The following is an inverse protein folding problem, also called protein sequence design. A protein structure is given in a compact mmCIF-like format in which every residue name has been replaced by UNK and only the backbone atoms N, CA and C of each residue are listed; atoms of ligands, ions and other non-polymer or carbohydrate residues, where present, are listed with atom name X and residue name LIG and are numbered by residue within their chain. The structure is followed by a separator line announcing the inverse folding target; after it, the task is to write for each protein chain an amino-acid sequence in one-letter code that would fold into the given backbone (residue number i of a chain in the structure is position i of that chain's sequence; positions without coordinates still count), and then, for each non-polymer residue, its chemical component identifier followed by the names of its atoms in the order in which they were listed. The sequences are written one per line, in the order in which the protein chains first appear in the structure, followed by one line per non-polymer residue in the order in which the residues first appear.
data_IF_896930262189
#
_entry.id   IF_896930262189
#
_cell.length_a   1.000
_cell.length_b   1.000
_cell.length_c   1.000
_cell.angle_alpha   90.00
_cell.angle_beta   90.00
_cell.angle_gamma   90.00
#
_symmetry.space_group_name_H-M   'P 1'
#
loop_
_entity.id
_entity.type
_entity.pdbx_description
1 polymer ?
#
# COMPACT_ATOMS: atom_id res chain seq x y z
N UNK A 1 2.14 -19.73 -10.68
CA UNK A 1 0.89 -19.94 -11.34
C UNK A 1 0.80 -18.19 -11.08
N UNK A 2 0.75 -17.50 -12.00
CA UNK A 2 0.12 -15.93 -12.27
C UNK A 2 -1.31 -15.79 -12.53
N UNK A 3 -1.26 -15.09 -11.50
CA UNK A 3 -2.66 -14.80 -10.64
C UNK A 3 -3.54 -13.84 -11.62
N UNK A 4 -2.88 -12.97 -12.14
CA UNK A 4 -2.94 -12.45 -13.19
C UNK A 4 -2.38 -10.80 -13.15
N UNK A 5 -2.70 -9.48 -13.88
CA UNK A 5 -1.29 -8.87 -14.77
C UNK A 5 -2.16 -7.26 -14.22
N UNK A 6 -1.34 -6.78 -13.98
CA UNK A 6 -1.69 -5.41 -13.68
C UNK A 6 -1.10 -4.29 -14.67
N UNK A 7 -2.00 -3.69 -15.59
CA UNK A 7 -1.33 -2.30 -16.11
C UNK A 7 -1.13 -0.76 -15.04
N UNK A 8 0.24 -0.90 -15.36
CA UNK A 8 0.91 0.19 -14.43
C UNK A 8 1.55 1.52 -15.66
N UNK A 9 0.53 3.17 -15.60
CA UNK A 9 0.95 3.71 -16.37
C UNK A 9 1.59 4.99 -15.26
N UNK A 10 2.78 5.73 -16.30
CA UNK A 10 3.42 6.74 -15.29
C UNK A 10 2.80 8.11 -16.65
N UNK A 11 2.11 9.32 -15.72
CA UNK A 11 1.08 10.28 -16.76
C UNK A 11 1.78 11.58 -15.94
N UNK A 12 1.99 12.31 -17.34
CA UNK A 12 2.26 14.39 -16.85
C UNK A 12 0.80 14.69 -16.66
N UNK A 13 1.12 15.48 -15.42
CA UNK A 13 0.27 16.32 -14.42
C UNK A 13 -0.58 17.29 -15.53
N UNK A 14 0.23 17.89 -16.32
CA UNK A 14 -0.62 18.80 -17.43
C UNK A 14 -1.38 18.76 -18.60
N UNK A 15 -0.87 17.87 -19.23
CA UNK A 15 -1.82 17.30 -20.31
C UNK A 15 -2.38 15.78 -20.28
N UNK A 16 -2.02 15.44 -19.24
CA UNK A 16 -2.87 13.60 -18.99
C UNK A 16 -2.14 12.41 -20.30
N UNK A 17 -0.68 12.83 -20.38
CA UNK A 17 -0.37 12.04 -21.65
C UNK A 17 0.55 11.02 -20.47
N UNK A 18 0.40 9.80 -21.02
CA UNK A 18 0.89 8.62 -20.48
C UNK A 18 2.39 8.74 -21.26
N UNK A 19 3.46 8.97 -20.34
CA UNK A 19 4.96 9.41 -20.41
C UNK A 19 5.58 8.02 -20.57
N UNK A 20 5.23 6.82 -19.69
CA UNK A 20 5.55 5.69 -19.71
C UNK A 20 4.75 4.35 -19.45
N UNK A 21 4.64 3.51 -19.87
CA UNK A 21 3.47 1.96 -19.34
C UNK A 21 4.32 0.71 -19.23
N UNK A 22 3.56 0.26 -18.67
CA UNK A 22 4.21 -1.78 -18.81
C UNK A 22 2.99 -2.26 -17.68
N UNK A 23 3.00 -3.60 -18.31
CA UNK A 23 2.09 -4.37 -17.95
C UNK A 23 2.96 -5.60 -16.80
N UNK A 24 2.44 -5.79 -15.57
CA UNK A 24 3.43 -6.57 -14.43
C UNK A 24 2.50 -7.73 -14.47
N UNK A 25 3.02 -8.98 -14.46
CA UNK A 25 2.45 -10.36 -13.84
C UNK A 25 1.97 -10.73 -12.24
N UNK A 26 2.17 -9.64 -11.85
CA UNK A 26 2.25 -9.84 -9.77
C UNK A 26 1.13 -9.17 -9.22
N UNK A 27 0.56 -9.76 -8.24
CA UNK A 27 -0.72 -8.96 -7.54
C UNK A 27 -0.02 -7.61 -6.59
N UNK A 28 1.04 -7.64 -6.21
CA UNK A 28 1.65 -6.53 -5.55
C UNK A 28 2.24 -5.52 -6.39
N UNK A 29 2.42 -4.41 -6.38
CA UNK A 29 2.77 -3.43 -7.35
C UNK A 29 4.45 -2.60 -6.71
N UNK A 30 4.57 -3.09 -5.65
CA UNK A 30 5.70 -2.68 -4.73
C UNK A 30 6.99 -2.89 -5.62
N UNK A 31 7.44 -4.26 -6.20
CA UNK A 31 8.35 -4.27 -7.50
C UNK A 31 8.34 -3.28 -8.84
N UNK A 32 7.53 -2.71 -9.21
CA UNK A 32 7.20 -1.82 -10.25
C UNK A 32 8.02 -0.70 -10.30
N UNK A 33 7.91 0.31 -9.45
CA UNK A 33 8.37 1.32 -9.07
C UNK A 33 9.71 1.81 -9.87
N UNK A 34 10.54 0.81 -9.36
CA UNK A 34 12.04 0.61 -9.98
C UNK A 34 11.81 0.70 -11.44
N UNK A 35 11.58 -0.16 -12.13
CA UNK A 35 11.39 -0.31 -13.38
C UNK A 35 10.65 0.69 -13.70
N UNK A 36 9.37 0.99 -13.13
CA UNK A 36 8.41 2.59 -14.21
C UNK A 36 9.80 3.59 -14.44
N UNK A 37 10.32 3.92 -12.71
CA UNK A 37 11.39 5.30 -13.00
C UNK A 37 12.55 4.71 -13.98
N UNK A 38 12.91 3.61 -14.13
CA UNK A 38 14.00 3.94 -15.12
C UNK A 38 13.56 3.54 -16.56
N UNK A 39 12.49 3.32 -16.82
CA UNK A 39 11.55 3.61 -17.93
C UNK A 39 11.42 4.76 -18.70
N UNK A 40 10.68 5.62 -17.34
CA UNK A 40 10.94 6.85 -17.92
C UNK A 40 11.97 7.80 -18.17
N UNK A 41 13.25 7.47 -17.41
CA UNK A 41 14.06 7.92 -17.61
C UNK A 41 14.87 7.78 -18.87
N UNK A 42 15.09 6.45 -19.34
CA UNK A 42 15.07 5.77 -20.70
C UNK A 42 14.97 6.33 -21.84
N UNK A 43 13.56 6.93 -21.67
CA UNK A 43 12.61 7.61 -23.15
C UNK A 43 12.85 8.89 -22.61
N UNK A 44 12.61 9.51 -21.93
CA UNK A 44 13.09 10.62 -21.97
C UNK A 44 14.76 11.22 -22.22
N UNK A 45 15.42 10.33 -21.81
CA UNK A 45 16.84 10.14 -22.66
C UNK A 45 17.34 10.12 -23.88
N UNK A 46 16.12 9.14 -24.30
CA UNK A 46 16.05 9.37 -26.01
C UNK A 46 16.02 10.39 -26.82
N UNK A 47 15.08 11.34 -26.00
CA UNK A 47 14.27 12.67 -26.89
C UNK A 47 15.44 13.69 -26.35
N UNK A 48 16.46 13.66 -25.41
CA UNK A 48 16.66 14.51 -24.49
C UNK A 48 18.32 13.65 -23.50
N UNK A 49 19.17 13.89 -24.25
CA UNK A 49 20.27 13.28 -24.20
C UNK A 49 20.86 13.36 -22.85
N UNK A 50 20.75 14.61 -22.13
CA UNK A 50 21.00 15.12 -20.87
C UNK A 50 19.78 15.11 -19.50
N UNK A 51 18.88 14.98 -20.07
CA UNK A 51 17.53 15.05 -19.26
C UNK A 51 17.49 14.22 -17.89
N UNK A 52 17.77 14.78 -16.54
CA UNK A 52 17.63 14.82 -15.26
C UNK A 52 16.57 14.67 -15.06
N UNK A 53 14.84 14.85 -15.85
CA UNK A 53 13.76 14.42 -15.82
C UNK A 53 12.83 13.88 -13.97
N UNK A 54 13.75 13.00 -13.81
CA UNK A 54 13.44 12.21 -12.50
C UNK A 54 13.70 13.50 -10.99
N UNK A 55 14.98 13.83 -11.60
CA UNK A 55 15.13 15.10 -10.09
C UNK A 55 14.27 16.35 -10.39
N UNK A 56 13.82 16.74 -11.31
CA UNK A 56 13.67 18.22 -11.93
C UNK A 56 11.84 18.14 -11.93
N UNK A 57 11.25 16.70 -11.73
CA UNK A 57 10.18 16.36 -11.15
C UNK A 57 9.56 16.15 -10.39
N UNK A 58 8.31 16.06 -9.49
CA UNK A 58 7.79 15.78 -8.50
C UNK A 58 7.13 14.18 -9.18
N UNK A 59 7.44 13.35 -8.34
CA UNK A 59 6.45 12.27 -8.67
C UNK A 59 5.71 11.66 -7.29
N UNK A 60 4.43 11.41 -7.88
CA UNK A 60 3.01 10.93 -6.97
C UNK A 60 2.82 9.32 -7.26
N UNK A 61 2.99 8.29 -6.57
CA UNK A 61 2.52 7.15 -6.42
C UNK A 61 1.52 6.57 -5.56
N UNK A 62 0.65 5.84 -5.74
CA UNK A 62 -0.32 5.40 -4.93
C UNK A 62 0.52 4.18 -3.69
N UNK A 63 -0.56 3.35 -3.01
CA UNK A 63 -0.05 2.73 -1.65
C UNK A 63 0.15 1.37 -2.38
N UNK A 64 -0.04 0.81 -3.14
CA UNK A 64 0.51 -0.41 -4.13
C UNK A 64 2.34 -0.12 -4.20
N UNK A 65 2.89 1.23 -4.28
CA UNK A 65 3.89 1.30 -4.72
C UNK A 65 4.84 1.53 -3.13
N UNK A 66 4.20 1.87 -1.89
CA UNK A 66 4.86 1.70 -1.08
C UNK A 66 5.91 0.28 0.01
N UNK A 67 6.74 0.74 0.01
CA UNK A 67 7.68 -0.24 0.46
C UNK A 67 8.88 -0.09 0.97
N UNK A 68 9.56 -0.47 2.02
CA UNK A 68 10.82 0.30 2.64
C UNK A 68 12.29 0.52 1.48
N UNK A 69 11.94 -0.49 0.48
CA UNK A 69 13.15 -0.43 -0.24
C UNK A 69 12.65 0.69 -1.61
N UNK A 70 11.36 0.99 -1.51
CA UNK A 70 11.07 1.77 -2.58
C UNK A 70 11.00 3.51 -1.61
N UNK A 71 11.08 3.51 -0.80
CA UNK A 71 11.20 4.82 0.04
C UNK A 71 13.29 5.04 -0.19
N UNK A 72 14.19 3.75 0.21
CA UNK A 72 15.19 4.38 -0.12
C UNK A 72 15.37 4.19 -1.35
N UNK A 73 14.70 3.70 -2.38
CA UNK A 73 15.58 4.12 -3.79
C UNK A 73 14.74 5.78 -3.93
N UNK A 74 14.01 6.24 -3.91
CA UNK A 74 13.67 7.51 -3.94
C UNK A 74 14.42 7.89 -3.50
N UNK A 75 15.14 8.51 -2.23
CA UNK A 75 15.88 8.70 -1.76
C UNK A 75 16.98 8.74 -2.05
N UNK A 76 17.55 7.83 -2.27
CA UNK A 76 19.44 7.72 -2.96
C UNK A 76 19.58 8.20 -3.91
N UNK A 77 18.00 7.92 -5.40
CA UNK A 77 18.01 8.74 -6.60
C UNK A 77 18.04 10.40 -6.44
N UNK A 78 17.64 11.17 -5.34
CA UNK A 78 17.33 12.31 -5.23
C UNK A 78 16.03 12.95 -5.94
N UNK A 79 15.33 12.18 -5.64
CA UNK A 79 13.75 12.34 -6.41
C UNK A 79 12.85 12.86 -5.77
N UNK A 80 11.80 13.83 -6.14
CA UNK A 80 11.14 15.03 -5.42
C UNK A 80 9.83 13.80 -5.17
N UNK A 81 9.62 12.57 -4.66
CA UNK A 81 9.06 11.51 -4.71
C UNK A 81 7.45 11.51 -3.34
N UNK A 82 6.23 11.55 -3.80
CA UNK A 82 5.14 11.48 -2.64
C UNK A 82 4.19 10.25 -3.07
N UNK A 83 4.70 9.45 -2.13
CA UNK A 83 3.80 7.85 -2.05
C UNK A 83 3.13 7.72 -0.75
N UNK A 84 2.33 7.59 -0.96
CA UNK A 84 1.25 7.15 0.40
C UNK A 84 1.49 5.44 0.86
N UNK A 85 0.91 5.31 2.40
CA UNK A 85 1.05 4.40 2.54
C UNK A 85 -0.37 3.99 3.00
N UNK A 86 -0.97 2.65 3.01
CA UNK A 86 -2.20 1.90 3.21
C UNK A 86 -2.82 2.35 4.42
N UNK A 87 -2.34 3.78 5.51
CA UNK A 87 -3.14 4.54 6.39
C UNK A 87 -3.05 5.84 6.06
N UNK A 88 -2.43 6.38 5.02
CA UNK A 88 -2.62 7.88 4.67
C UNK A 88 -3.76 8.17 4.84
N UNK A 89 -4.97 8.02 4.57
CA UNK A 89 -6.12 8.42 3.95
C UNK A 89 -7.02 8.34 5.91
N UNK A 90 -6.26 7.63 6.55
CA UNK A 90 -6.89 7.38 7.70
C UNK A 90 -5.97 8.65 8.82
N UNK A 91 -5.29 9.29 8.61
CA UNK A 91 -4.25 10.64 9.35
C UNK A 91 -4.37 11.63 8.65
N UNK A 92 -5.40 11.83 7.74
CA UNK A 92 -6.11 13.02 7.02
C UNK A 92 -6.99 13.47 7.69
N UNK A 93 -7.11 14.86 8.69
CA UNK A 93 -7.57 15.28 9.72
C UNK A 93 -8.94 15.14 9.56
N UNK A 94 -9.28 15.64 8.50
CA UNK A 94 -10.54 15.56 7.61
C UNK A 94 -11.39 14.36 7.96
N UNK A 95 -11.06 13.22 8.22
CA UNK A 95 -11.59 11.94 8.50
C UNK A 95 -11.77 11.79 9.92
N UNK A 96 -10.95 12.56 10.98
CA UNK A 96 -11.14 12.38 12.27
C UNK A 96 -12.51 12.64 12.69
N UNK A 97 -12.90 13.19 12.27
CA UNK A 97 -14.61 14.00 13.01
C UNK A 97 -15.75 13.90 11.44
N UNK A 98 -15.34 13.30 10.61
CA UNK A 98 -16.46 13.12 9.43
C UNK A 98 -17.59 12.16 9.96
N UNK A 99 -18.70 12.15 10.21
CA UNK A 99 -19.80 11.55 10.53
C UNK A 99 -20.13 10.25 9.08
N UNK A 100 -20.04 11.35 7.99
CA UNK A 100 -20.63 10.53 7.25
C UNK A 100 -19.42 9.21 6.14
N UNK A 101 -18.09 9.71 6.66
CA UNK A 101 -17.10 8.64 6.99
C UNK A 101 -17.20 7.32 7.68
N UNK A 102 -17.63 7.75 9.30
CA UNK A 102 -17.81 7.06 10.19
C UNK A 102 -19.14 6.06 9.75
N UNK A 103 -20.08 6.50 8.94
CA UNK A 103 -21.63 5.93 9.20
C UNK A 103 -21.37 4.98 7.24
N UNK A 104 -20.75 5.63 6.66
CA UNK A 104 -20.45 4.59 5.30
C UNK A 104 -19.99 3.80 6.00
N UNK A 105 -18.68 3.81 6.76
CA UNK A 105 -17.57 2.54 6.84
C UNK A 105 -18.49 1.53 7.77
N UNK A 106 -19.95 1.73 8.61
CA UNK A 106 -20.13 1.11 9.52
C UNK A 106 -21.40 0.22 8.64
N UNK A 107 -22.05 1.36 7.71
CA UNK A 107 -22.83 0.13 6.77
C UNK A 107 -21.81 -0.80 5.47
N UNK A 108 -20.91 -0.45 5.35
CA UNK A 108 -20.07 -1.29 4.57
C UNK A 108 -19.58 -2.47 5.22
N UNK A 109 -19.46 -2.45 6.27
CA UNK A 109 -18.67 -3.18 7.71
C UNK A 109 -20.27 -4.19 8.13
N UNK A 110 -21.50 -3.80 7.79
CA UNK A 110 -23.17 -4.58 7.88
C UNK A 110 -23.28 -5.20 6.55
N UNK A 111 -22.38 -4.83 5.79
CA UNK A 111 -22.81 -5.58 4.17
C UNK A 111 -22.14 -6.33 4.03
N UNK A 112 -20.98 -6.82 4.48
CA UNK A 112 -19.85 -7.53 4.71
C UNK A 112 -19.98 -8.80 5.72
N UNK A 113 -21.23 -8.90 6.44
CA UNK A 113 -21.94 -9.80 7.17
C UNK A 113 -20.85 -9.86 8.48
N UNK A 114 -19.79 -9.00 8.84
CA UNK A 114 -19.11 -9.44 9.94
C UNK A 114 -19.36 -8.47 11.22
N UNK A 115 -20.23 -9.62 12.35
CA UNK A 115 -19.81 -9.37 13.59
C UNK A 115 -18.65 -8.99 13.80
N UNK A 116 -17.93 -7.92 14.93
CA UNK A 116 -17.22 -7.67 15.35
C UNK A 116 -17.03 -8.12 16.29
N UNK A 117 -16.52 -9.90 16.78
CA UNK A 117 -16.37 -10.09 18.44
C UNK A 117 -15.37 -9.18 18.61
N UNK A 118 -16.01 -8.87 19.73
CA UNK A 118 -14.69 -7.49 20.79
C UNK A 118 -14.23 -9.20 21.53
N UNK A 119 -12.76 -9.09 21.04
CA UNK A 119 -11.73 -9.80 21.26
C UNK A 119 -10.71 -9.57 21.85
N UNK A 120 -10.07 -9.99 23.29
CA UNK A 120 -8.63 -9.51 23.28
C UNK A 120 -7.93 -9.65 22.54
N UNK A 121 -7.01 -8.61 22.52
CA UNK A 121 -6.23 -7.79 21.95
C UNK A 121 -4.48 -8.45 22.65
N UNK A 122 -3.38 -7.58 22.38
CA UNK A 122 -2.61 -7.94 23.23
C UNK A 122 -2.20 -7.12 24.88
N UNK A 123 -2.95 -6.14 24.54
CA UNK A 123 -3.18 -5.07 25.80
C UNK A 123 -4.15 -5.99 27.05
N UNK A 124 -4.67 -6.91 26.75
CA UNK A 124 -5.23 -7.61 27.32
C UNK A 124 -3.99 -8.44 27.93
N UNK A 125 -3.18 -8.79 27.58
CA UNK A 125 -2.04 -9.84 28.27
C UNK A 125 -1.49 -9.45 29.06
N UNK A 126 -0.95 -9.98 30.19
CA UNK A 126 0.14 -9.71 31.19
C UNK A 126 1.33 -10.18 30.52
N UNK A 127 2.50 -9.13 30.21
CA UNK A 127 3.62 -9.52 29.48
C UNK A 127 4.60 -8.60 30.95
N UNK A 128 5.48 -9.48 31.08
CA UNK A 128 6.70 -9.33 32.01
C UNK A 128 7.88 -9.30 31.04
N UNK A 129 8.46 -7.99 30.53
CA UNK A 129 9.72 -7.76 29.44
C UNK A 129 11.01 -8.26 30.71
N UNK A 130 10.63 -8.22 32.15
CA UNK A 130 12.21 -8.29 32.77
C UNK A 130 12.27 -10.38 33.07
N UNK A 131 11.13 -10.57 32.93
CA UNK A 131 11.22 -12.60 32.97
C UNK A 131 10.60 -13.05 31.34
N UNK A 132 10.17 -12.22 30.70
CA UNK A 132 10.18 -12.57 29.06
C UNK A 132 9.05 -13.85 29.71
N UNK A 133 8.02 -13.62 30.59
CA UNK A 133 7.01 -14.35 31.02
C UNK A 133 5.29 -13.86 30.78
N UNK A 134 4.83 -14.33 29.83
CA UNK A 134 2.93 -14.07 29.85
C UNK A 134 2.33 -14.76 30.47
N UNK A 135 1.00 -14.44 30.75
CA UNK A 135 -0.08 -14.44 30.98
C UNK A 135 -1.30 -14.18 30.46
N UNK A 136 -2.11 -14.80 29.98
CA UNK A 136 -3.41 -14.80 29.05
C UNK A 136 -4.52 -13.67 30.50
N UNK A 137 -5.60 -13.46 29.83
CA UNK A 137 -6.48 -12.79 30.47
C UNK A 137 -7.50 -13.68 31.60
N UNK A 138 -7.07 -15.17 31.18
CA UNK A 138 -7.53 -16.37 32.33
C UNK A 138 -6.56 -16.50 33.18
N UNK A 139 -5.36 -16.30 33.60
CA UNK A 139 -4.54 -16.11 34.26
C UNK A 139 -3.43 -17.20 34.27
N UNK A 140 -3.92 -17.94 32.90
CA UNK A 140 -2.74 -19.41 32.32
C UNK A 140 -1.31 -19.06 32.20
N UNK A 141 -0.58 -19.25 32.15
CA UNK A 141 0.41 -19.26 31.44
C UNK A 141 1.01 -19.62 29.94
N UNK A 142 1.66 -18.96 29.37
CA UNK A 142 1.98 -18.74 27.78
C UNK A 142 3.51 -19.11 27.69
N UNK A 143 3.98 -19.93 26.73
CA UNK A 143 5.01 -20.69 26.13
C UNK A 143 5.89 -19.62 25.44
N UNK A 144 6.73 -19.27 25.91
CA UNK A 144 7.75 -18.86 24.86
C UNK A 144 7.87 -19.44 23.16
N UNK A 145 6.96 -18.55 22.56
CA UNK A 145 7.43 -19.63 21.25
C UNK A 145 8.02 -19.15 20.02
N UNK A 146 8.47 -17.69 20.07
CA UNK A 146 9.90 -17.19 19.36
C UNK A 146 10.30 -15.61 20.48
N UNK A 147 11.47 -15.51 19.72
CA UNK A 147 12.09 -14.34 20.06
C UNK A 147 12.72 -13.65 19.20
N UNK A 148 12.87 -12.67 18.54
CA UNK A 148 13.71 -12.48 17.27
C UNK A 148 13.70 -11.01 16.48
N UNK A 149 14.01 -11.02 15.28
CA UNK A 149 13.60 -9.86 14.50
C UNK A 149 12.80 -10.34 13.60
N UNK A 150 11.36 -9.46 13.64
CA UNK A 150 10.60 -9.89 11.99
C UNK A 150 10.63 -8.34 11.69
N UNK A 151 11.12 -8.39 10.74
CA UNK A 151 11.04 -7.63 9.71
C UNK A 151 12.59 -6.98 10.41
N UNK A 152 11.97 -5.22 11.09
CA UNK A 152 13.38 -4.51 11.48
C UNK A 152 12.55 -4.72 13.03
N UNK A 153 12.01 -5.19 13.49
CA UNK A 153 11.66 -4.77 14.58
C UNK A 153 11.76 -6.54 15.81
N UNK A 154 12.24 -6.22 16.71
CA UNK A 154 12.96 -7.14 17.36
C UNK A 154 11.17 -7.73 18.47
N UNK A 155 10.36 -8.49 18.31
CA UNK A 155 9.04 -9.47 18.63
C UNK A 155 9.89 -10.72 19.36
N UNK A 156 8.94 -10.84 20.29
CA UNK A 156 8.66 -12.03 21.51
C UNK A 156 7.52 -11.94 21.10
N UNK A 157 7.17 -13.54 21.11
CA UNK A 157 5.70 -14.26 20.65
C UNK A 157 5.42 -15.31 22.01
N UNK A 158 4.17 -15.08 22.31
CA UNK A 158 3.74 -16.02 23.20
C UNK A 158 2.48 -17.22 22.62
N UNK A 159 2.17 -18.40 22.78
CA UNK A 159 1.81 -19.36 22.62
C UNK A 159 1.01 -19.81 23.84
N UNK A 160 -0.53 -19.70 24.02
CA UNK A 160 -1.01 -20.34 25.17
C UNK A 160 -1.13 -22.17 25.16
N UNK A 161 -1.11 -22.97 25.76
CA UNK A 161 -1.31 -24.05 26.07
C UNK A 161 -2.75 -24.44 25.35
N UNK A 162 -2.61 -25.61 24.75
CA UNK A 162 -3.82 -26.29 23.72
C UNK A 162 -4.91 -26.92 25.11
N UNK A 163 -4.27 -27.17 25.79
CA UNK A 163 -5.35 -27.95 27.14
C UNK A 163 -6.09 -26.48 27.98
N UNK A 164 -4.99 -25.74 28.61
CA UNK A 164 -6.33 -24.41 29.04
C UNK A 164 -6.66 -23.27 28.09
N UNK A 165 -6.47 -23.65 26.55
CA UNK A 165 -7.45 -22.88 26.28
C UNK A 165 -8.86 -23.58 25.03
N UNK A 166 -8.71 -25.18 25.24
CA UNK A 166 -9.81 -25.91 25.43
C UNK A 166 -11.06 -25.64 26.28
N UNK A 167 -10.60 -25.71 27.54
CA UNK A 167 -11.51 -25.70 28.56
C UNK A 167 -11.41 -24.51 29.38
N UNK A 168 -11.08 -23.36 28.36
CA UNK A 168 -11.21 -21.85 29.13
C UNK A 168 -12.67 -21.11 28.63
N UNK A 169 -13.31 -20.83 30.10
CA UNK A 169 -14.55 -19.92 30.08
C UNK A 169 -14.64 -18.66 28.68
N UNK A 170 -13.47 -18.15 28.71
CA UNK A 170 -12.95 -16.66 27.88
C UNK A 170 -12.85 -17.12 26.14
N UNK A 171 -12.44 -18.42 25.64
CA UNK A 171 -12.35 -18.68 24.45
C UNK A 171 -13.28 -18.79 23.69
N UNK A 172 -14.18 -18.04 23.57
CA UNK A 172 -14.94 -17.61 22.53
C UNK A 172 -14.47 -15.53 22.30
N UNK A 173 -14.07 -15.50 23.47
CA UNK A 173 -13.76 -13.96 23.66
C UNK A 173 -12.28 -13.93 22.98
N UNK A 174 -11.51 -14.76 23.45
CA UNK A 174 -9.96 -15.13 22.93
C UNK A 174 -9.70 -16.06 22.02
N UNK A 175 -10.02 -16.80 21.39
CA UNK A 175 -9.87 -17.55 20.07
C UNK A 175 -10.67 -17.36 18.86
N UNK A 176 -10.09 -17.07 18.00
CA UNK A 176 -10.73 -16.39 16.78
C UNK A 176 -11.33 -17.74 15.71
N UNK A 177 -11.24 -19.26 16.57
CA UNK A 177 -12.59 -20.27 16.21
C UNK A 177 -12.49 -20.82 17.69
N UNK A 178 -13.44 -20.59 18.37
CA UNK A 178 -13.47 -21.61 19.56
C UNK A 178 -12.67 -23.38 19.57
N UNK A 179 -12.86 -24.16 18.16
CA UNK A 179 -12.23 -25.53 18.31
C UNK A 179 -10.95 -25.19 17.45
N UNK A 180 -10.27 -24.33 17.43
CA UNK A 180 -9.01 -24.12 16.50
C UNK A 180 -8.00 -24.90 17.03
N UNK A 181 -7.41 -26.02 16.21
CA UNK A 181 -6.38 -26.57 16.94
C UNK A 181 -4.94 -25.87 17.68
N UNK A 182 -4.79 -25.04 17.62
CA UNK A 182 -3.52 -23.36 17.98
C UNK A 182 -4.17 -23.09 19.28
N UNK A 183 -3.25 -23.23 20.28
CA UNK A 183 -3.55 -21.80 21.27
C UNK A 183 -3.71 -20.23 21.05
N UNK A 184 -4.18 -19.62 21.94
CA UNK A 184 -3.93 -18.23 21.33
C UNK A 184 -2.73 -17.92 21.10
N UNK A 185 -2.44 -17.12 20.13
CA UNK A 185 -1.14 -16.67 20.12
C UNK A 185 -0.63 -15.08 20.49
N UNK A 186 0.09 -14.05 20.82
CA UNK A 186 0.20 -12.71 21.14
C UNK A 186 1.74 -12.55 21.02
N UNK A 187 1.83 -11.45 20.69
CA UNK A 187 3.11 -11.02 19.69
C UNK A 187 3.37 -9.57 21.26
N UNK A 188 4.51 -9.40 21.34
CA UNK A 188 5.09 -7.68 21.92
C UNK A 188 5.99 -7.67 21.23
N UNK A 189 6.16 -6.28 20.69
CA UNK A 189 7.64 -5.65 20.60
C UNK A 189 8.70 -5.07 22.14
N UNK A 190 9.51 -5.76 21.40
CA UNK A 190 10.65 -5.76 22.68
C UNK A 190 11.91 -4.07 22.36
N UNK A 191 11.57 -3.45 22.99
CA UNK A 191 11.87 -1.86 23.13
C UNK A 191 11.39 -0.65 22.29
N UNK A 192 11.03 0.38 22.61
CA UNK A 192 11.24 1.57 22.22
C UNK A 192 12.09 1.89 21.07
N UNK A 193 12.37 1.23 20.00
CA UNK A 193 13.04 2.13 18.97
C UNK A 193 11.91 3.02 18.41
N UNK A 194 12.34 4.39 19.06
CA UNK A 194 12.42 5.12 17.94
C UNK A 194 12.72 4.41 16.72
N UNK A 195 12.17 4.42 15.43
CA UNK A 195 12.47 4.23 14.25
C UNK A 195 14.04 5.25 14.18
N UNK A 196 15.35 4.77 14.18
CA UNK A 196 16.48 5.43 13.14
C UNK A 196 15.43 6.02 12.27
N UNK A 197 15.10 7.43 11.85
CA UNK A 197 14.43 7.85 11.14
C UNK A 197 14.11 7.24 10.06
N UNK A 198 13.33 6.05 9.55
CA UNK A 198 12.79 5.35 8.64
C UNK A 198 12.79 6.11 6.92
N UNK A 199 12.98 5.76 6.34
CA UNK A 199 12.80 6.94 5.12
C UNK A 199 11.02 6.64 4.84
N UNK A 200 10.80 6.15 5.83
CA UNK A 200 8.91 5.57 5.59
C UNK A 200 8.34 6.40 6.54
N UNK A 201 9.32 6.94 7.98
CA UNK A 201 8.85 7.78 8.38
C UNK A 201 9.05 9.43 7.73
N UNK A 202 10.04 9.18 7.48
CA UNK A 202 10.49 10.65 6.43
C UNK A 202 9.71 11.14 5.17
N UNK A 203 9.30 10.11 4.59
CA UNK A 203 8.23 10.16 3.43
C UNK A 203 6.63 10.51 4.20
N UNK A 204 6.44 9.57 5.67
CA UNK A 204 5.37 10.10 5.94
C UNK A 204 4.82 11.38 6.55
N UNK A 205 5.99 12.20 7.12
CA UNK A 205 6.12 13.20 7.91
C UNK A 205 6.18 14.33 6.17
N UNK A 206 6.82 13.84 5.06
CA UNK A 206 6.71 15.00 3.97
C UNK A 206 5.57 14.59 3.55
N UNK A 207 4.29 13.72 3.34
CA UNK A 207 3.44 13.62 2.37
C UNK A 207 2.32 13.77 3.50
N UNK A 208 2.48 14.38 4.84
CA UNK A 208 1.34 14.25 5.77
C UNK A 208 1.51 15.94 6.40
N UNK A 209 2.41 16.79 5.75
CA UNK A 209 2.62 18.58 5.28
C UNK A 209 1.19 18.95 4.96
N UNK A 210 0.86 19.81 4.71
CA UNK A 210 -0.51 20.87 4.25
C UNK A 210 -0.07 20.72 2.67
N UNK A 211 1.28 20.92 2.38
CA UNK A 211 1.77 21.23 0.68
C UNK A 211 2.14 19.79 0.30
N UNK A 212 2.28 18.66 1.10
CA UNK A 212 2.41 17.56 0.80
C UNK A 212 1.52 16.86 0.38
N UNK A 213 -0.01 17.19 1.36
CA UNK A 213 -1.14 16.20 0.95
C UNK A 213 -2.24 17.13 -0.39
N UNK A 214 -1.82 18.49 -0.13
CA UNK A 214 -2.29 19.17 -1.68
C UNK A 214 -0.95 18.60 -3.07
N UNK A 215 0.10 18.42 -3.08
CA UNK A 215 0.33 17.85 -4.11
C UNK A 215 0.17 16.08 -4.72
N UNK A 216 -0.01 15.56 -3.63
CA UNK A 216 -0.30 14.14 -3.28
C UNK A 216 -1.87 13.87 -4.04
N UNK A 217 -2.91 15.31 -3.68
CA UNK A 217 -3.94 14.95 -4.11
C UNK A 217 -4.39 15.67 -5.74
N UNK A 218 -3.38 15.86 -6.31
CA UNK A 218 -3.33 16.15 -7.79
C UNK A 218 -3.59 15.36 -8.60
N UNK A 219 -3.13 13.77 -8.01
CA UNK A 219 -3.26 12.40 -9.17
C UNK A 219 -4.89 12.56 -9.14
N UNK A 220 -6.01 12.83 -8.47
CA UNK A 220 -7.21 12.81 -8.97
C UNK A 220 -7.20 13.28 -10.15
N UNK A 221 -6.74 14.39 -10.62
CA UNK A 221 -6.91 15.39 -11.65
C UNK A 221 -5.67 14.54 -12.75
N UNK A 222 -4.78 14.29 -12.17
CA UNK A 222 -3.85 13.42 -13.09
C UNK A 222 -3.87 12.28 -13.76
N UNK A 223 -4.06 11.31 -12.83
CA UNK A 223 -3.83 9.70 -13.28
C UNK A 223 -5.09 9.09 -13.66
N UNK A 224 -6.31 9.38 -12.46
CA UNK A 224 -7.73 8.81 -12.73
C UNK A 224 -8.42 9.11 -13.47
N UNK A 225 -8.32 10.06 -14.22
CA UNK A 225 -9.27 10.50 -15.81
C UNK A 225 -8.87 9.54 -16.82
N UNK A 226 -7.13 9.30 -16.92
CA UNK A 226 -6.54 8.52 -17.73
C UNK A 226 -6.58 7.07 -18.00
N UNK A 227 -7.36 6.39 -16.37
CA UNK A 227 -7.16 5.27 -16.46
C UNK A 227 -9.70 5.41 -16.13
N UNK A 228 -10.09 6.16 -16.05
CA UNK A 228 -11.43 6.01 -16.35
C UNK A 228 -11.38 6.42 -17.95
N UNK A 229 -10.74 6.72 -18.52
CA UNK A 229 -11.26 7.34 -20.30
C UNK A 229 -10.87 5.14 -20.45
N UNK A 230 -9.64 4.48 -20.14
CA UNK A 230 -9.56 3.63 -20.46
C UNK A 230 -9.93 2.52 -20.01
N UNK A 231 -10.82 3.36 -19.10
CA UNK A 231 -11.79 1.56 -18.57
C UNK A 231 -13.19 2.03 -18.80
N UNK A 232 -13.89 2.82 -18.89
CA UNK A 232 -15.06 2.99 -19.24
C UNK A 232 -15.40 3.48 -20.49
N UNK A 233 -14.61 4.68 -20.94
CA UNK A 233 -14.59 4.37 -22.34
C UNK A 233 -14.35 3.97 -23.69
N UNK A 234 -13.27 3.03 -23.37
CA UNK A 234 -12.44 2.24 -24.31
C UNK A 234 -12.89 0.98 -23.43
N UNK A 235 -13.08 0.61 -22.52
CA UNK A 235 -13.57 -0.94 -21.95
C UNK A 235 -12.50 -1.97 -21.46
N UNK A 236 -11.44 -1.34 -21.21
CA UNK A 236 -10.37 -2.04 -21.10
C UNK A 236 -10.43 -2.71 -19.42
N UNK A 237 -11.39 -3.46 -18.93
CA UNK A 237 -11.37 -3.24 -17.93
C UNK A 237 -11.04 -4.90 -17.67
N UNK A 238 -10.40 -5.76 -18.57
CA UNK A 238 -9.65 -6.69 -17.86
C UNK A 238 -8.96 -7.11 -19.18
N UNK A 239 -7.38 -7.80 -19.11
CA UNK A 239 -7.08 -7.87 -20.16
C UNK A 239 -7.22 -9.65 -20.91
N UNK A 240 -7.41 -9.38 -22.35
CA UNK A 240 -8.30 -10.64 -23.16
C UNK A 240 -7.28 -11.75 -23.42
N UNK A 241 -5.24 -10.83 -23.70
CA UNK A 241 -4.89 -11.52 -23.80
C UNK A 241 -3.77 -12.78 -22.94
N UNK A 242 -3.33 -13.71 -23.13
CA UNK A 242 -2.46 -14.47 -22.46
C UNK A 242 -1.06 -14.72 -22.93
N UNK A 243 -0.31 -14.44 -21.81
CA UNK A 243 1.29 -14.20 -21.94
C UNK A 243 1.85 -12.97 -21.71
N UNK A 244 2.80 -12.28 -21.09
CA UNK A 244 3.48 -10.94 -20.65
C UNK A 244 3.43 -10.14 -21.80
N UNK A 245 4.13 -10.98 -22.81
CA UNK A 245 4.02 -10.11 -24.10
C UNK A 245 2.87 -9.17 -25.01
N UNK A 246 1.91 -10.02 -24.93
CA UNK A 246 0.48 -10.15 -25.73
C UNK A 246 -0.27 -9.28 -24.69
N UNK A 247 -0.05 -9.71 -23.46
CA UNK A 247 -0.71 -8.51 -22.35
C UNK A 247 -0.23 -7.20 -22.27
N UNK A 248 1.21 -6.96 -22.50
CA UNK A 248 1.95 -5.75 -22.50
C UNK A 248 1.68 -5.24 -23.97
N UNK A 249 1.35 -5.59 -24.89
CA UNK A 249 1.24 -4.79 -26.29
C UNK A 249 -0.12 -4.38 -26.17
N UNK A 250 -1.18 -5.37 -25.60
CA UNK A 250 -2.84 -4.87 -25.47
C UNK A 250 -2.34 -3.55 -24.19
N UNK A 251 -2.10 -3.22 -23.19
CA UNK A 251 -1.90 -2.51 -22.35
C UNK A 251 -0.98 -0.98 -23.10
N UNK A 252 -0.09 -1.46 -24.14
CA UNK A 252 0.58 -0.30 -24.38
C UNK A 252 -0.09 0.29 -25.79
N UNK A 253 -1.26 -0.70 -26.70
CA UNK A 253 -1.77 -0.32 -27.59
C UNK A 253 -2.94 0.90 -26.70
N UNK A 254 -3.55 0.10 -25.71
CA UNK A 254 -4.33 0.89 -24.99
C UNK A 254 -3.99 2.87 -24.65
N UNK A 255 -2.74 2.56 -24.26
CA UNK A 255 -2.17 3.42 -23.75
C UNK A 255 -1.81 4.61 -24.89
N UNK A 256 -1.09 4.41 -26.04
CA UNK A 256 -1.09 5.10 -27.23
C UNK A 256 -2.62 5.78 -27.82
N UNK A 257 -3.69 4.78 -27.97
CA UNK A 257 -4.67 5.36 -27.89
C UNK A 257 -5.55 6.83 -27.70
N UNK A 258 -5.26 6.49 -25.84
CA UNK A 258 -5.74 7.63 -25.17
C UNK A 258 -4.73 8.66 -25.55
N UNK A 259 -3.01 8.62 -25.60
CA UNK A 259 -2.56 9.65 -26.24
C UNK A 259 -2.73 10.20 -27.47
N UNK A 260 -3.21 9.69 -27.94
CA UNK A 260 -3.63 10.08 -29.69
C UNK A 260 -4.93 11.11 -29.28
N UNK A 261 -5.26 10.18 -28.80
CA UNK A 261 -7.02 11.25 -28.48
C UNK A 261 -6.83 12.53 -27.93
N UNK A 262 -5.62 12.81 -26.92
CA UNK A 262 -5.56 13.60 -25.96
C UNK A 262 -4.50 14.86 -26.83
N UNK A 263 -3.71 14.04 -27.65
CA UNK A 263 -3.08 15.14 -28.92
C UNK A 263 -4.16 15.47 -30.19
N UNK A 264 -5.02 14.85 -30.60
CA UNK A 264 -6.35 15.15 -31.33
C UNK A 264 -6.78 15.96 -30.63
N UNK A 265 -7.20 16.11 -29.63
CA UNK A 265 -8.30 17.18 -29.09
C UNK A 265 -7.61 18.34 -28.09
N UNK A 266 -6.22 18.33 -27.80
CA UNK A 266 -5.93 19.57 -27.34
C UNK A 266 -4.76 20.20 -28.45
N UNK A 267 -4.59 19.34 -29.01
CA UNK A 267 -3.55 20.07 -30.00
C UNK A 267 -4.33 21.36 -30.94
N UNK A 268 -5.33 21.21 -30.63
CA UNK A 268 -6.29 22.74 -31.11
C UNK A 268 -6.38 23.78 -30.22
N UNK A 269 -5.71 23.75 -29.45
CA UNK A 269 -5.40 25.25 -28.73
C UNK A 269 -4.04 25.71 -29.39
N UNK A 270 -4.81 26.50 -30.45
CA UNK A 270 -4.43 27.97 -31.07
C UNK A 270 -3.74 28.66 -30.26
N UNK A 271 -2.73 29.10 -30.29
CA UNK A 271 -1.86 30.28 -30.10
C UNK A 271 -2.35 31.15 -30.90
#
# INVERSE_FOLDING_TARGET
MIQGYNGVAAVDNKHQIIVHAHAYGAGQEQHTLEPMLMGIHRQFRQIEPGSSILRETKITADSGFHSDANMKLIYRLGIDGYIADNQFRKRDPRFAESVTFKSAKAQRRKERGGQVAQRFTSADFDYDPLTETCRCPAGQPMWKRFKGLIGEQETISFQGYRQHCRDCSLKHQCLRRPNQQDGRQVSFALGERKPLSSFIEKMKQKIDSPMGRHIYSQRLGTVEPVFGNLESNKGLNRFTLRGKSKVNAQWLMYCMVHNLEKIATQGQQRY
#
